data_IF_503752151375
#
_entry.id   IF_503752151375
#
_cell.length_a   1.000
_cell.length_b   1.000
_cell.length_c   1.000
_cell.angle_alpha   90.00
_cell.angle_beta   90.00
_cell.angle_gamma   90.00
#
_symmetry.space_group_name_H-M   'P 1'
#
loop_
_entity.id
_entity.type
_entity.pdbx_description
1 polymer ?
#
# COMPACT_ATOMS: atom_id res chain seq x y z
N UNK A 1 52.93 -34.00 -24.31
CA UNK A 1 51.42 -33.51 -24.96
C UNK A 1 51.18 -32.71 -24.00
N UNK A 2 51.00 -31.23 -23.60
CA UNK A 2 50.53 -30.70 -22.57
C UNK A 2 49.00 -30.28 -22.93
N UNK A 3 48.37 -31.11 -21.80
CA UNK A 3 46.67 -30.78 -21.91
C UNK A 3 46.25 -29.66 -20.99
N UNK A 4 46.09 -28.51 -21.97
CA UNK A 4 45.38 -27.22 -21.42
C UNK A 4 44.23 -27.38 -20.92
N UNK A 5 43.90 -27.62 -19.71
CA UNK A 5 42.69 -27.35 -19.04
C UNK A 5 41.65 -25.79 -19.16
N UNK A 6 40.81 -25.82 -20.31
CA UNK A 6 40.22 -24.60 -20.12
C UNK A 6 39.02 -24.80 -19.38
N UNK A 7 39.25 -24.19 -17.85
CA UNK A 7 37.88 -23.63 -17.41
C UNK A 7 36.86 -22.86 -18.09
N UNK A 8 36.27 -22.85 -18.14
CA UNK A 8 35.19 -21.91 -18.54
C UNK A 8 34.26 -21.55 -17.54
N UNK A 9 34.60 -20.79 -16.80
CA UNK A 9 33.61 -20.27 -15.59
C UNK A 9 32.84 -19.92 -16.36
N UNK A 10 31.55 -20.30 -16.41
CA UNK A 10 29.82 -19.75 -16.27
C UNK A 10 29.96 -19.19 -15.04
N UNK A 11 29.81 -17.66 -15.39
CA UNK A 11 29.56 -16.29 -14.79
C UNK A 11 28.16 -16.45 -14.45
N UNK A 12 27.39 -17.06 -14.14
CA UNK A 12 25.98 -16.72 -14.09
C UNK A 12 25.86 -15.71 -12.78
N UNK A 13 25.54 -14.17 -13.34
CA UNK A 13 25.36 -13.21 -12.87
C UNK A 13 23.56 -13.45 -12.34
N UNK A 14 23.65 -14.20 -11.16
CA UNK A 14 22.94 -14.21 -10.58
C UNK A 14 21.84 -12.81 -10.43
N UNK A 15 20.73 -12.47 -11.02
CA UNK A 15 20.40 -11.23 -10.83
C UNK A 15 18.91 -11.73 -9.38
N UNK A 16 19.45 -10.87 -8.79
CA UNK A 16 18.68 -10.97 -7.33
C UNK A 16 16.90 -10.78 -7.74
N UNK A 17 16.17 -11.35 -7.87
CA UNK A 17 15.11 -11.26 -7.95
C UNK A 17 14.20 -9.95 -7.19
N UNK A 18 12.97 -8.96 -8.00
CA UNK A 18 12.57 -7.80 -7.54
C UNK A 18 12.10 -8.67 -6.28
N UNK A 19 11.77 -7.97 -4.92
CA UNK A 19 11.28 -7.82 -3.76
C UNK A 19 11.10 -7.30 -2.73
N UNK A 20 10.09 -7.30 -1.59
CA UNK A 20 10.08 -6.05 -0.75
C UNK A 20 11.73 -6.32 -0.03
N UNK A 21 12.17 -5.21 0.69
CA UNK A 21 13.17 -5.65 1.52
C UNK A 21 12.86 -4.90 2.73
N UNK A 22 13.42 -5.79 3.56
CA UNK A 22 13.08 -5.41 5.27
C UNK A 22 14.01 -4.27 5.66
N UNK A 23 13.77 -3.86 6.89
CA UNK A 23 14.58 -2.47 7.71
C UNK A 23 15.80 -3.35 8.36
N UNK A 24 15.80 -4.60 7.91
CA UNK A 24 17.45 -5.11 8.17
C UNK A 24 18.35 -5.32 7.07
N UNK A 25 18.06 -4.90 5.75
CA UNK A 25 18.66 -4.55 4.49
C UNK A 25 18.26 -5.93 4.05
N UNK A 26 17.80 -7.24 4.63
CA UNK A 26 17.40 -8.39 3.37
C UNK A 26 16.05 -8.69 2.94
N UNK A 27 15.38 -8.97 1.80
CA UNK A 27 14.41 -9.72 0.89
C UNK A 27 13.54 -9.98 2.24
N UNK A 28 11.97 -9.47 2.17
CA UNK A 28 11.32 -9.79 2.64
C UNK A 28 9.63 -10.33 2.33
N UNK A 29 9.21 -10.95 2.70
CA UNK A 29 7.96 -11.54 1.98
C UNK A 29 7.01 -10.39 1.88
N UNK A 30 6.54 -9.55 3.20
CA UNK A 30 5.89 -8.59 3.19
C UNK A 30 6.63 -7.43 4.32
N UNK A 31 6.07 -6.20 4.24
CA UNK A 31 6.53 -5.49 5.60
C UNK A 31 4.88 -4.22 5.04
N UNK A 32 5.33 -3.93 6.75
CA UNK A 32 4.22 -2.77 7.08
C UNK A 32 4.82 -1.40 7.85
N UNK A 33 5.03 -0.55 7.19
CA UNK A 33 5.76 1.16 7.56
C UNK A 33 4.26 1.87 8.24
N UNK A 34 4.51 2.50 9.60
CA UNK A 34 3.92 3.92 9.91
C UNK A 34 4.75 4.98 10.03
N UNK A 35 4.73 6.36 8.90
CA UNK A 35 5.34 7.16 9.20
C UNK A 35 4.68 8.11 10.23
N UNK A 36 5.44 8.47 11.40
CA UNK A 36 4.64 9.41 12.42
C UNK A 36 4.95 10.77 11.92
N UNK A 37 3.61 11.59 12.32
CA UNK A 37 3.49 12.62 12.08
C UNK A 37 4.33 13.27 12.49
N UNK A 38 4.61 15.12 11.88
CA UNK A 38 5.49 16.13 13.01
C UNK A 38 5.47 15.81 14.15
N UNK A 39 6.37 16.11 15.03
CA UNK A 39 5.78 16.73 16.36
C UNK A 39 6.22 17.77 16.96
N UNK A 40 5.85 18.65 17.87
CA UNK A 40 6.01 19.82 17.94
C UNK A 40 7.16 19.82 19.26
N UNK A 41 7.06 19.15 20.11
CA UNK A 41 7.72 18.78 20.80
C UNK A 41 9.18 17.76 20.78
N UNK A 42 9.25 16.98 19.66
CA UNK A 42 10.47 16.04 19.73
C UNK A 42 11.08 16.87 18.39
N UNK A 43 11.11 18.10 17.84
CA UNK A 43 11.62 18.54 16.83
C UNK A 43 11.18 18.08 15.67
N UNK A 44 10.56 19.15 15.05
CA UNK A 44 10.08 18.83 13.57
C UNK A 44 9.93 18.15 12.71
N UNK A 45 11.53 18.09 12.23
CA UNK A 45 11.67 17.29 10.72
C UNK A 45 11.93 16.05 11.01
N UNK A 46 13.00 15.69 11.81
CA UNK A 46 13.57 14.81 11.96
C UNK A 46 12.33 13.80 13.24
N UNK A 47 11.05 14.16 13.89
CA UNK A 47 10.34 13.18 14.19
C UNK A 47 9.74 12.90 13.06
N UNK A 48 9.10 13.90 12.12
CA UNK A 48 8.03 13.52 10.82
C UNK A 48 8.52 12.49 10.20
N UNK A 49 10.14 11.98 10.10
CA UNK A 49 10.79 11.04 9.48
C UNK A 49 10.48 10.31 10.19
N UNK A 50 10.73 10.11 11.42
CA UNK A 50 10.58 8.21 11.96
C UNK A 50 9.18 7.72 11.63
N UNK A 51 9.07 6.23 11.53
CA UNK A 51 8.52 5.30 11.53
C UNK A 51 8.47 3.90 12.01
N UNK A 52 7.25 3.53 12.24
CA UNK A 52 7.19 2.31 13.08
C UNK A 52 7.29 0.91 11.50
N UNK A 53 7.96 -0.04 12.08
CA UNK A 53 8.42 -1.45 11.43
C UNK A 53 7.45 -2.21 11.74
N UNK A 54 7.13 -3.11 10.41
CA UNK A 54 6.56 -4.67 11.17
C UNK A 54 6.54 -5.24 10.20
N UNK A 55 6.94 -6.65 10.29
CA UNK A 55 7.07 -7.77 9.28
C UNK A 55 6.87 -9.40 9.52
N UNK A 56 6.83 -10.04 8.93
CA UNK A 56 6.77 -11.42 9.22
C UNK A 56 7.48 -11.84 10.75
N UNK A 57 8.47 -11.34 10.90
CA UNK A 57 9.70 -11.89 12.19
C UNK A 57 10.12 -11.01 13.63
N UNK A 58 9.28 -9.36 12.99
CA UNK A 58 8.99 -8.48 14.14
C UNK A 58 8.36 -8.79 15.29
N UNK A 59 7.60 -9.24 15.41
CA UNK A 59 5.78 -10.18 16.14
C UNK A 59 5.56 -8.68 17.21
N UNK A 60 5.59 -8.09 15.91
CA UNK A 60 4.45 -6.40 16.37
C UNK A 60 5.24 -4.92 16.14
N UNK A 61 4.91 -4.14 16.14
CA UNK A 61 5.36 -2.75 15.63
C UNK A 61 6.89 -2.71 16.83
N UNK A 62 8.00 -2.54 16.01
CA UNK A 62 9.15 -1.59 16.49
C UNK A 62 9.64 -0.66 15.37
N UNK A 63 10.24 0.24 16.35
CA UNK A 63 11.24 1.54 15.78
C UNK A 63 11.94 1.48 14.20
N UNK A 64 11.67 1.96 13.64
CA UNK A 64 12.39 1.94 12.29
C UNK A 64 13.68 2.09 12.57
N UNK A 65 14.69 0.98 11.77
CA UNK A 65 16.42 1.67 12.16
C UNK A 65 17.00 2.79 11.34
N UNK A 66 15.99 3.51 10.62
CA UNK A 66 16.91 4.23 9.51
C UNK A 66 15.13 5.39 9.50
N UNK A 67 15.53 6.52 8.84
CA UNK A 67 14.51 7.70 8.65
C UNK A 67 13.70 7.33 7.19
N UNK A 68 12.65 7.64 6.91
CA UNK A 68 12.01 7.31 5.87
C UNK A 68 12.68 7.53 4.71
N UNK A 69 12.88 8.73 4.46
CA UNK A 69 14.16 9.79 3.22
C UNK A 69 15.53 9.24 3.41
N UNK A 70 15.78 7.75 4.14
CA UNK A 70 16.87 7.48 3.76
C UNK A 70 16.82 6.17 3.22
N UNK A 71 17.96 5.92 2.06
CA UNK A 71 17.82 4.81 0.99
C UNK A 71 18.30 3.34 1.90
N UNK A 72 18.99 3.53 2.64
CA UNK A 72 18.99 2.31 3.69
C UNK A 72 18.15 1.42 4.55
N UNK A 73 17.16 2.45 4.78
CA UNK A 73 15.71 2.13 5.24
C UNK A 73 14.76 0.95 4.30
N UNK A 74 13.81 0.35 5.03
CA UNK A 74 13.19 -0.38 3.81
C UNK A 74 12.26 -0.10 3.15
N UNK A 75 11.62 0.74 3.10
CA UNK A 75 11.29 1.49 1.62
C UNK A 75 12.25 1.94 0.92
N UNK A 76 13.18 2.82 1.21
CA UNK A 76 14.53 3.31 0.31
C UNK A 76 14.92 2.48 -0.55
N UNK A 77 15.18 1.13 0.53
CA UNK A 77 15.87 -0.52 -0.42
C UNK A 77 14.94 -0.61 -1.00
N UNK A 78 13.89 -0.82 -0.75
CA UNK A 78 12.82 -1.22 -2.36
C UNK A 78 12.94 -1.14 -3.13
N UNK A 79 12.92 0.61 -3.34
CA UNK A 79 12.39 1.44 -4.24
C UNK A 79 13.93 1.07 -4.84
N UNK A 80 15.19 1.13 -4.61
CA UNK A 80 16.06 1.46 -4.93
C UNK A 80 16.25 0.41 -6.11
N UNK A 81 15.26 -0.42 -6.36
CA UNK A 81 14.99 -2.08 -6.88
C UNK A 81 15.10 -0.47 -8.53
N UNK A 82 13.82 0.08 -8.51
CA UNK A 82 13.20 1.17 -9.43
C UNK A 82 14.36 1.86 -9.90
N UNK A 83 15.15 2.53 -9.63
CA UNK A 83 15.81 3.59 -9.52
C UNK A 83 17.24 3.42 -10.26
N UNK A 84 17.93 1.47 -10.00
CA UNK A 84 19.05 1.31 -10.40
C UNK A 84 19.03 1.01 -12.30
N UNK A 85 19.20 1.74 -13.00
CA UNK A 85 19.48 2.26 -13.98
C UNK A 85 19.82 0.70 -14.92
N UNK A 86 20.11 -0.17 -14.66
CA UNK A 86 20.19 -1.57 -15.14
C UNK A 86 18.56 -2.04 -15.53
N UNK A 87 17.72 -2.33 -14.12
CA UNK A 87 17.03 -2.52 -14.21
C UNK A 87 15.57 -1.92 -15.04
N UNK A 88 15.93 -0.62 -14.77
CA UNK A 88 14.89 0.22 -16.26
C UNK A 88 14.64 -0.12 -17.38
N UNK A 89 16.33 -0.35 -17.91
CA UNK A 89 16.49 -0.74 -19.43
C UNK A 89 16.34 -1.97 -19.89
N UNK A 90 15.91 -2.49 -18.76
CA UNK A 90 15.82 -4.14 -19.21
C UNK A 90 14.17 -4.57 -20.04
N UNK A 91 13.96 -5.10 -20.80
CA UNK A 91 12.58 -5.54 -21.19
C UNK A 91 12.23 -6.66 -20.38
N UNK A 92 12.78 -7.55 -19.69
CA UNK A 92 12.37 -8.27 -18.73
C UNK A 92 12.04 -7.60 -17.56
N UNK A 93 12.02 -6.40 -17.01
CA UNK A 93 11.33 -5.72 -15.70
C UNK A 93 9.89 -4.99 -16.39
N UNK A 94 8.73 -4.87 -15.90
CA UNK A 94 7.51 -4.05 -15.89
C UNK A 94 7.74 -3.14 -14.55
N UNK A 95 7.33 -2.00 -14.59
CA UNK A 95 6.86 -1.24 -13.64
C UNK A 95 5.80 -0.13 -13.78
N UNK A 96 4.75 0.08 -13.08
CA UNK A 96 3.90 1.16 -12.73
C UNK A 96 3.95 2.02 -11.73
N UNK A 97 3.66 3.03 -12.05
CA UNK A 97 3.71 4.23 -10.78
C UNK A 97 2.53 4.66 -11.02
N UNK A 98 1.55 5.13 -9.68
CA UNK A 98 0.76 5.96 -9.76
C UNK A 98 0.18 6.27 -8.42
N UNK A 99 -0.66 7.97 -8.94
CA UNK A 99 -0.77 8.79 -7.53
C UNK A 99 -2.00 9.22 -8.20
N UNK A 100 -2.80 9.80 -7.33
CA UNK A 100 -3.70 10.76 -7.67
C UNK A 100 -3.41 12.37 -7.52
N UNK A 101 -2.25 12.36 -6.49
CA UNK A 101 -1.90 13.93 -6.65
C UNK A 101 0.15 13.42 -6.88
N UNK A 102 0.49 13.37 -8.17
CA UNK A 102 1.49 12.25 -8.55
C UNK A 102 2.87 14.01 -8.18
N UNK A 103 4.32 13.59 -8.38
CA UNK A 103 5.41 14.32 -7.99
C UNK A 103 5.29 15.45 -8.82
N UNK A 104 4.86 15.58 -9.88
CA UNK A 104 5.10 16.46 -10.78
C UNK A 104 3.87 17.63 -10.41
N UNK A 105 3.91 18.95 -10.33
CA UNK A 105 2.67 20.04 -10.17
C UNK A 105 2.11 20.10 -10.81
N UNK A 106 0.50 20.03 -10.81
CA UNK A 106 -0.48 20.27 -11.39
C UNK A 106 -1.73 18.99 -12.14
N UNK A 107 -0.61 17.95 -12.05
CA UNK A 107 -1.43 16.82 -12.44
C UNK A 107 -2.39 16.20 -11.47
N UNK A 108 -3.05 16.85 -10.35
CA UNK A 108 -4.12 16.38 -9.18
C UNK A 108 -5.07 16.13 -10.00
N UNK A 109 -5.74 14.80 -9.93
CA UNK A 109 -7.52 14.18 -11.11
C UNK A 109 -7.94 13.63 -9.63
N UNK A 110 -9.36 14.88 -9.93
CA UNK A 110 -10.83 13.91 -9.31
C UNK A 110 -11.37 13.02 -10.26
N UNK A 111 -10.69 12.86 -11.06
CA UNK A 111 -11.62 12.19 -11.97
C UNK A 111 -10.98 10.49 -11.92
N UNK A 112 -9.67 10.43 -11.23
CA UNK A 112 -9.13 9.04 -10.85
C UNK A 112 -9.78 8.79 -9.79
N UNK A 113 -9.19 7.56 -9.33
CA UNK A 113 -9.57 6.84 -8.26
C UNK A 113 -8.57 7.37 -7.28
N UNK A 114 -8.86 7.42 -5.75
CA UNK A 114 -7.92 8.14 -5.02
C UNK A 114 -7.12 7.23 -4.05
N UNK A 115 -5.98 6.70 -5.38
CA UNK A 115 -5.59 5.62 -4.78
C UNK A 115 -3.63 5.36 -5.31
N UNK A 116 -2.68 5.04 -4.94
CA UNK A 116 -1.24 5.73 -4.70
C UNK A 116 -0.52 4.18 -4.25
N UNK A 117 0.63 4.44 -5.41
CA UNK A 117 0.93 2.78 -5.03
C UNK A 117 2.34 2.35 -6.00
N UNK A 118 2.85 1.56 -6.26
CA UNK A 118 4.07 1.48 -7.12
C UNK A 118 3.49 -0.14 -6.88
N UNK A 119 3.49 -0.85 -8.51
CA UNK A 119 4.33 -2.27 -9.07
C UNK A 119 5.55 -2.01 -9.64
N UNK A 120 6.41 -3.25 -9.60
CA UNK A 120 7.52 -2.81 -9.87
C UNK A 120 7.92 -4.77 -10.10
N UNK A 121 8.11 -5.42 -11.04
CA UNK A 121 8.26 -6.79 -11.23
C UNK A 121 9.23 -7.35 -12.77
N UNK A 122 9.82 -8.72 -12.42
CA UNK A 122 10.13 -9.47 -13.54
C UNK A 122 9.00 -10.54 -14.00
N UNK A 123 10.07 -11.75 -14.55
CA UNK A 123 9.35 -12.44 -14.77
C UNK A 123 9.29 -13.65 -14.33
N UNK A 124 10.02 -13.89 -12.99
CA UNK A 124 9.84 -14.53 -11.91
C UNK A 124 8.94 -13.94 -10.84
N UNK A 125 9.11 -12.82 -10.55
CA UNK A 125 8.52 -12.26 -9.31
C UNK A 125 8.35 -10.10 -9.05
N UNK A 126 7.57 -9.90 -8.09
CA UNK A 126 7.68 -8.63 -7.72
C UNK A 126 7.37 -8.07 -6.58
N UNK A 127 6.83 -6.97 -6.37
CA UNK A 127 6.45 -6.37 -5.28
C UNK A 127 5.28 -5.41 -5.51
N UNK A 128 3.90 -5.30 -4.97
CA UNK A 128 2.87 -4.41 -4.79
C UNK A 128 3.01 -3.85 -3.58
N UNK A 129 3.75 -2.20 -3.72
CA UNK A 129 3.45 -1.53 -2.52
C UNK A 129 2.63 -0.72 -2.63
N UNK A 130 1.60 -0.57 -1.75
CA UNK A 130 0.72 0.26 -1.85
C UNK A 130 0.70 1.69 -0.41
N UNK A 131 0.43 2.59 -0.58
CA UNK A 131 0.78 3.50 0.25
C UNK A 131 -0.52 4.93 0.23
N UNK A 132 -0.14 5.77 1.04
CA UNK A 132 -1.27 6.83 1.63
C UNK A 132 -0.11 8.59 1.17
N UNK A 133 1.21 8.44 0.79
CA UNK A 133 2.07 9.37 0.16
C UNK A 133 1.73 10.37 -0.78
N UNK A 134 0.89 11.39 -0.98
CA UNK A 134 1.30 12.39 -1.79
C UNK A 134 2.43 12.77 -2.84
N UNK A 135 2.32 13.20 -3.35
CA UNK A 135 3.81 13.05 -4.56
C UNK A 135 5.16 12.59 -4.34
N UNK A 136 4.46 11.34 -4.23
CA UNK A 136 5.46 10.06 -4.25
C UNK A 136 5.13 8.90 -5.15
N UNK A 137 6.10 8.21 -5.64
CA UNK A 137 7.22 8.03 -5.27
C UNK A 137 8.04 9.16 -6.83
N UNK A 138 8.86 9.87 -6.51
CA UNK A 138 9.59 10.80 -7.66
C UNK A 138 9.77 9.05 -8.60
N UNK A 139 9.55 9.77 -10.00
CA UNK A 139 9.47 8.81 -11.74
C UNK A 139 10.82 8.30 -11.65
N UNK A 140 10.76 7.51 -12.54
CA UNK A 140 12.29 6.12 -12.33
C UNK A 140 13.22 6.82 -13.32
N UNK A 141 13.26 7.75 -14.30
CA UNK A 141 14.58 8.94 -14.48
C UNK A 141 15.19 9.48 -13.25
N UNK A 142 14.72 9.99 -11.64
CA UNK A 142 15.12 10.77 -10.81
C UNK A 142 15.53 9.65 -9.54
N UNK A 143 15.87 9.84 -8.71
CA UNK A 143 16.45 8.99 -7.55
C UNK A 143 15.00 9.43 -6.36
N UNK A 144 15.79 8.15 -5.22
CA UNK A 144 14.68 7.85 -3.93
C UNK A 144 14.78 8.98 -3.26
N UNK A 145 13.70 9.65 -3.17
CA UNK A 145 13.71 11.26 -2.05
C UNK A 145 12.22 11.45 -1.89
N UNK A 146 12.47 11.85 -0.11
CA UNK A 146 11.00 11.58 0.49
C UNK A 146 10.31 13.46 0.13
N UNK A 147 9.05 13.61 -0.16
CA UNK A 147 8.22 14.70 -0.21
C UNK A 147 8.15 15.44 0.61
N UNK A 148 8.47 16.78 0.29
CA UNK A 148 9.04 17.95 1.41
C UNK A 148 7.43 18.12 2.69
N UNK A 149 6.49 18.04 1.95
CA UNK A 149 5.08 17.85 2.68
C UNK A 149 4.75 16.15 2.82
N UNK A 150 4.94 15.24 2.65
CA UNK A 150 5.35 13.97 3.34
C UNK A 150 5.60 13.82 4.62
N UNK A 151 6.29 15.19 5.31
CA UNK A 151 6.73 15.56 6.69
C UNK A 151 5.91 15.68 7.75
N UNK A 152 4.67 16.25 7.41
CA UNK A 152 3.83 16.57 7.97
C UNK A 152 3.09 16.06 8.97
N UNK A 153 2.52 14.75 8.19
CA UNK A 153 1.31 13.61 8.55
C UNK A 153 1.61 12.57 8.95
N UNK A 154 0.76 11.88 9.56
CA UNK A 154 1.15 10.01 9.32
C UNK A 154 0.90 9.50 8.18
N UNK A 155 1.43 8.51 7.95
CA UNK A 155 1.64 7.98 6.53
C UNK A 155 1.60 6.11 6.65
N UNK A 156 0.93 5.34 5.93
CA UNK A 156 0.92 4.15 5.98
C UNK A 156 1.78 3.30 4.53
N UNK A 157 2.42 2.45 4.80
CA UNK A 157 2.55 1.47 3.59
C UNK A 157 2.95 0.40 4.07
N UNK A 158 2.23 -0.56 2.84
CA UNK A 158 2.40 -1.88 2.70
C UNK A 158 3.04 -2.18 1.59
N UNK A 159 4.39 -3.26 1.70
CA UNK A 159 4.98 -4.34 0.44
C UNK A 159 4.67 -5.88 1.10
N UNK A 160 3.62 -6.04 -0.53
CA UNK A 160 4.15 -7.49 -0.80
C UNK A 160 4.55 -7.84 -1.37
N UNK A 161 5.45 -9.14 -1.79
CA UNK A 161 6.18 -9.73 -2.59
C UNK A 161 5.39 -10.55 -3.12
N UNK A 162 5.59 -10.67 -4.80
CA UNK A 162 4.30 -11.75 -5.40
C UNK A 162 4.92 -12.56 -6.14
N UNK A 163 4.50 -13.69 -6.60
CA UNK A 163 4.73 -14.26 -7.61
C UNK A 163 4.43 -13.65 -8.55
N UNK A 164 5.52 -13.54 -10.07
CA UNK A 164 4.68 -12.96 -11.14
C UNK A 164 3.32 -13.13 -11.77
N UNK A 165 2.65 -14.46 -11.16
CA UNK A 165 1.31 -14.73 -11.92
C UNK A 165 0.38 -14.27 -10.87
N UNK A 166 0.92 -13.55 -9.94
CA UNK A 166 -0.66 -12.97 -9.24
C UNK A 166 -0.56 -11.16 -10.02
N UNK A 167 0.45 -10.64 -10.69
CA UNK A 167 0.38 -9.58 -11.27
C UNK A 167 -0.78 -8.99 -12.04
N UNK A 168 -1.64 -10.55 -13.13
CA UNK A 168 -2.64 -10.30 -13.55
C UNK A 168 -4.02 -10.26 -12.97
N UNK A 169 -3.83 -10.77 -11.83
CA UNK A 169 -4.81 -10.11 -10.75
C UNK A 169 -4.65 -9.11 -10.34
N UNK A 170 -3.72 -8.36 -10.10
CA UNK A 170 -3.65 -7.18 -9.21
C UNK A 170 -3.80 -6.41 -10.50
N UNK A 171 -3.55 -6.70 -11.43
CA UNK A 171 -4.33 -5.99 -13.04
C UNK A 171 -5.19 -5.36 -12.63
N UNK A 172 -6.27 -6.47 -12.63
CA UNK A 172 -7.50 -6.39 -12.52
C UNK A 172 -8.09 -5.28 -11.53
N UNK A 173 -7.49 -5.86 -9.82
CA UNK A 173 -8.02 -4.59 -8.91
C UNK A 173 -7.55 -3.18 -9.21
N UNK A 174 -6.59 -3.38 -10.02
CA UNK A 174 -5.99 -1.90 -10.52
C UNK A 174 -6.96 -0.77 -11.82
N UNK A 175 -7.78 -1.84 -12.24
CA UNK A 175 -8.67 -1.42 -13.46
C UNK A 175 -9.89 -1.03 -12.06
N UNK A 176 -10.04 -1.43 -11.34
CA UNK A 176 -11.33 -1.34 -10.36
C UNK A 176 -10.98 -0.06 -9.67
N UNK A 177 -9.83 0.08 -9.27
CA UNK A 177 -9.26 1.20 -8.60
C UNK A 177 -8.62 2.33 -9.43
N UNK A 178 -9.16 2.43 -10.81
CA UNK A 178 -8.93 3.17 -11.38
C UNK A 178 -7.72 4.38 -11.70
N UNK A 179 -6.33 4.25 -10.99
CA UNK A 179 -5.81 4.56 -10.95
C UNK A 179 -5.28 5.82 -11.75
N UNK A 180 -4.51 7.18 -11.66
CA UNK A 180 -3.68 7.99 -12.24
C UNK A 180 -2.23 7.22 -12.88
N UNK A 181 -2.01 6.45 -13.59
CA UNK A 181 -0.59 6.56 -13.95
C UNK A 181 0.07 7.28 -14.28
N UNK A 182 1.25 8.02 -13.59
CA UNK A 182 2.18 9.10 -13.79
C UNK A 182 3.76 8.58 -14.50
N UNK A 183 4.06 7.12 -14.61
CA UNK A 183 4.87 6.60 -15.14
C UNK A 183 5.27 5.55 -15.25
N UNK A 184 5.48 4.69 -15.76
CA UNK A 184 4.82 3.58 -16.35
C UNK A 184 5.74 2.79 -17.66
N UNK A 185 6.24 1.33 -17.65
CA UNK A 185 6.14 0.63 -18.68
C UNK A 185 6.27 -0.87 -18.58
N UNK A 186 5.08 -1.54 -19.34
CA UNK A 186 5.05 -2.90 -18.76
C UNK A 186 5.59 -3.44 -20.51
N UNK A 187 6.72 -3.86 -20.48
CA UNK A 187 6.87 -5.00 -21.48
C UNK A 187 5.81 -5.53 -22.43
N UNK A 188 6.57 -5.89 -23.80
CA UNK A 188 5.47 -6.40 -24.49
C UNK A 188 5.29 -7.81 -24.41
N UNK A 189 6.48 -8.60 -24.07
CA UNK A 189 6.42 -9.64 -23.48
C UNK A 189 5.40 -9.96 -22.01
N UNK A 190 4.97 -9.40 -21.61
CA UNK A 190 4.22 -9.49 -20.74
C UNK A 190 2.66 -9.76 -21.15
N UNK A 191 2.71 -9.26 -22.20
CA UNK A 191 1.23 -8.88 -22.48
C UNK A 191 0.01 -10.01 -22.50
N UNK A 192 0.94 -11.31 -22.88
CA UNK A 192 -0.29 -12.60 -23.08
C UNK A 192 -0.33 -13.07 -21.41
N UNK A 193 0.41 -12.99 -20.61
CA UNK A 193 0.95 -13.58 -19.28
C UNK A 193 -0.08 -12.65 -18.53
N UNK A 194 -0.06 -11.03 -18.65
CA UNK A 194 -0.69 -10.23 -17.53
C UNK A 194 -1.41 -9.41 -18.15
N UNK A 195 -2.63 -9.84 -18.91
CA UNK A 195 -3.27 -8.68 -20.35
C UNK A 195 -4.27 -7.84 -18.81
N UNK A 196 -4.78 -7.99 -17.98
CA UNK A 196 -5.41 -7.01 -17.41
C UNK A 196 -4.47 -6.32 -16.88
N UNK A 197 -3.27 -6.34 -16.24
CA UNK A 197 -2.49 -5.23 -15.99
C UNK A 197 -2.14 -4.11 -17.15
N UNK A 198 -1.81 -4.76 -18.57
CA UNK A 198 -1.61 -4.12 -19.69
C UNK A 198 -3.10 -3.79 -19.61
N UNK A 199 -4.47 -4.23 -19.79
CA UNK A 199 -5.68 -3.18 -19.80
C UNK A 199 -5.61 -2.35 -18.29
N UNK A 200 -5.23 -2.35 -17.20
CA UNK A 200 -5.06 -1.44 -16.37
C UNK A 200 -4.47 -0.04 -16.55
N UNK A 201 -2.96 -0.48 -17.22
CA UNK A 201 -1.78 0.81 -17.42
C UNK A 201 -2.52 1.57 -18.83
N UNK A 202 -3.17 0.85 -19.51
CA UNK A 202 -3.82 1.85 -20.54
C UNK A 202 -5.26 2.08 -20.63
N UNK A 203 -5.36 2.10 -19.07
CA UNK A 203 -7.31 3.04 -18.68
C UNK A 203 -8.01 2.40 -18.54
N UNK A 204 -8.20 1.24 -19.07
CA UNK A 204 -9.34 -0.02 -19.69
C UNK A 204 -10.10 0.09 -18.01
N UNK A 205 -11.08 0.67 -17.81
CA UNK A 205 -12.49 0.46 -16.77
C UNK A 205 -12.92 -0.97 -16.84
N UNK A 206 -12.90 -1.49 -15.51
CA UNK A 206 -13.34 -3.06 -15.61
C UNK A 206 -14.98 -3.00 -16.40
N UNK A 207 -15.03 -4.01 -16.70
CA UNK A 207 -17.00 -4.39 -16.88
C UNK A 207 -17.59 -5.49 -15.62
N UNK A 208 -18.01 -4.69 -14.81
CA UNK A 208 -18.29 -5.26 -13.85
C UNK A 208 -20.10 -4.93 -13.17
N UNK A 209 -21.07 -5.44 -12.95
CA UNK A 209 -22.18 -4.77 -12.16
C UNK A 209 -22.14 -4.37 -11.07
N UNK A 210 -21.37 -4.59 -10.43
CA UNK A 210 -21.52 -5.03 -8.73
C UNK A 210 -20.35 -3.32 -8.38
N UNK A 211 -19.78 -3.08 -9.75
CA UNK A 211 -18.37 -1.93 -9.31
C UNK A 211 -17.48 -2.19 -8.52
N UNK A 212 -17.31 -3.50 -7.69
CA UNK A 212 -16.71 -4.16 -6.82
C UNK A 212 -16.13 -5.16 -7.17
N UNK A 213 -14.56 -5.65 -6.26
CA UNK A 213 -13.77 -7.05 -6.95
C UNK A 213 -13.47 -7.25 -5.51
N UNK A 214 -12.91 -8.43 -4.71
CA UNK A 214 -12.67 -9.23 -3.93
C UNK A 214 -11.83 -10.15 -4.45
N UNK A 215 -10.80 -10.16 -4.03
CA UNK A 215 -9.75 -11.62 -4.34
C UNK A 215 -8.61 -11.48 -3.37
N UNK A 216 -8.85 -12.55 -3.40
CA UNK A 216 -7.46 -13.32 -2.30
C UNK A 216 -5.90 -13.71 -3.17
N UNK A 217 -5.01 -13.08 -2.74
CA UNK A 217 -3.70 -13.16 -3.57
C UNK A 217 -2.76 -13.32 -2.22
N UNK A 218 -2.01 -14.82 -2.98
CA UNK A 218 -1.06 -15.12 -2.16
C UNK A 218 0.18 -14.82 -2.33
N UNK A 219 1.09 -14.44 -1.47
CA UNK A 219 2.83 -13.60 -1.66
C UNK A 219 3.30 -15.04 -1.74
N UNK A 220 4.70 -14.11 -1.77
CA UNK A 220 5.97 -15.28 -2.78
C UNK A 220 6.34 -16.59 -1.47
N UNK A 221 5.84 -15.95 -0.17
CA UNK A 221 5.95 -17.02 0.96
C UNK A 221 5.14 -17.75 1.26
N UNK A 222 3.94 -17.45 0.32
CA UNK A 222 2.75 -18.55 0.39
C UNK A 222 1.45 -18.09 1.67
N UNK A 223 1.71 -16.63 2.09
CA UNK A 223 0.71 -15.66 2.49
C UNK A 223 -0.27 -15.26 2.05
N UNK A 224 -1.36 -15.11 2.30
CA UNK A 224 -2.53 -14.78 1.55
C UNK A 224 -2.88 -13.03 2.50
N UNK A 225 -3.51 -12.55 1.47
CA UNK A 225 -3.33 -11.31 1.79
C UNK A 225 -5.41 -10.93 0.63
N UNK A 226 -6.01 -10.24 1.28
CA UNK A 226 -7.43 -10.10 0.59
C UNK A 226 -7.19 -8.77 -0.04
N UNK A 227 -7.62 -8.50 -1.26
CA UNK A 227 -7.76 -6.96 -2.06
C UNK A 227 -8.91 -6.67 -1.65
N UNK A 228 -9.40 -5.55 -1.51
CA UNK A 228 -10.97 -4.90 -2.18
C UNK A 228 -10.64 -3.61 -2.83
N UNK A 229 -11.29 -4.30 -3.74
CA UNK A 229 -11.30 -2.65 -4.93
C UNK A 229 -12.71 -2.19 -5.58
N UNK A 230 -13.21 -0.86 -5.01
CA UNK A 230 -13.99 -0.24 -5.97
C UNK A 230 -13.69 0.81 -7.10
N UNK A 231 -14.52 0.69 -8.12
CA UNK A 231 -14.75 1.66 -8.86
C UNK A 231 -15.88 2.85 -9.05
N UNK A 232 -15.72 3.86 -9.51
CA UNK A 232 -16.16 5.41 -9.44
C UNK A 232 -17.95 4.89 -8.91
N UNK A 233 -18.19 4.25 -10.12
CA UNK A 233 -19.68 3.47 -9.97
C UNK A 233 -20.27 3.27 -8.96
N UNK A 234 -19.21 2.27 -8.25
CA UNK A 234 -19.63 1.65 -7.13
C UNK A 234 -21.04 2.30 -6.35
N UNK A 235 -20.90 3.71 -6.19
CA UNK A 235 -22.04 4.56 -5.49
C UNK A 235 -21.86 4.54 -3.73
N UNK A 236 -20.98 3.81 -2.99
CA UNK A 236 -21.11 4.23 -1.68
C UNK A 236 -19.58 3.85 -1.07
N UNK A 237 -18.72 4.14 0.19
CA UNK A 237 -18.14 3.95 0.79
C UNK A 237 -17.47 2.73 1.01
N UNK A 238 -16.42 2.27 0.67
CA UNK A 238 -15.40 1.93 0.48
C UNK A 238 -15.76 1.03 1.33
N UNK A 239 -15.45 0.99 3.14
CA UNK A 239 -15.74 0.63 4.05
C UNK A 239 -16.88 0.49 4.53
N UNK A 240 -18.25 0.96 4.90
CA UNK A 240 -19.33 0.76 4.93
C UNK A 240 -19.52 -0.42 3.79
N UNK A 241 -19.94 0.30 2.91
CA UNK A 241 -21.19 0.11 1.85
C UNK A 241 -20.07 -1.80 1.36
N UNK A 242 -18.77 -2.02 1.43
CA UNK A 242 -18.44 -3.45 0.48
C UNK A 242 -17.23 -3.79 1.64
N UNK A 243 -16.16 -3.28 2.39
CA UNK A 243 -15.29 -3.91 3.41
C UNK A 243 -15.85 -4.99 4.36
N UNK A 244 -16.66 -3.72 5.34
CA UNK A 244 -17.48 -4.77 6.40
C UNK A 244 -18.55 -5.70 6.42
N UNK A 245 -19.26 -5.17 5.40
CA UNK A 245 -19.90 -6.78 4.98
C UNK A 245 -19.82 -7.64 4.25
N UNK A 246 -18.36 -7.43 3.69
CA UNK A 246 -17.73 -8.91 2.90
C UNK A 246 -17.25 -9.74 3.73
N UNK A 247 -16.36 -9.01 4.95
CA UNK A 247 -15.73 -9.36 6.10
C UNK A 247 -16.44 -9.82 7.04
N UNK A 248 -17.61 -9.53 7.10
CA UNK A 248 -18.30 -9.99 8.67
C UNK A 248 -18.45 -9.43 9.46
N UNK A 249 -17.91 -8.02 9.66
CA UNK A 249 -17.01 -7.71 10.62
C UNK A 249 -16.82 -5.69 10.70
N UNK A 250 -17.63 -5.26 12.28
CA UNK A 250 -17.61 -4.44 12.29
C UNK A 250 -16.16 -3.58 12.10
N UNK A 251 -16.03 -2.47 11.58
CA UNK A 251 -14.31 -1.99 11.74
C UNK A 251 -14.49 -0.49 12.08
N UNK A 252 -13.41 -0.45 12.62
CA UNK A 252 -12.40 0.93 13.43
C UNK A 252 -11.92 1.46 11.71
N UNK A 253 -12.23 2.59 12.03
CA UNK A 253 -11.37 3.09 10.47
C UNK A 253 -10.68 4.43 10.68
N UNK A 254 -9.41 4.46 10.10
CA UNK A 254 -8.58 5.69 10.07
C UNK A 254 -8.53 5.80 8.79
N UNK A 255 -8.75 7.41 8.63
CA UNK A 255 -8.59 8.40 7.34
C UNK A 255 -8.46 9.54 7.48
N UNK A 256 -8.13 10.01 6.69
CA UNK A 256 -7.86 11.75 6.44
C UNK A 256 -9.63 12.75 7.39
N UNK A 257 -9.61 13.25 8.75
CA UNK A 257 -10.64 13.98 8.57
C UNK A 257 -11.02 14.84 7.90
N UNK A 258 -9.72 16.11 7.49
CA UNK A 258 -9.37 16.97 7.05
C UNK A 258 -10.59 17.60 5.87
N UNK A 259 -10.80 16.23 5.06
CA UNK A 259 -11.11 16.08 3.73
C UNK A 259 -12.56 17.03 3.63
N UNK A 260 -13.35 17.45 2.68
CA UNK A 260 -14.44 17.82 2.80
C UNK A 260 -15.71 17.23 2.55
N UNK A 261 -16.33 17.16 3.32
CA UNK A 261 -17.57 16.07 3.09
C UNK A 261 -17.53 14.73 3.63
N UNK A 262 -16.80 15.04 5.00
CA UNK A 262 -16.26 13.49 5.33
C UNK A 262 -17.77 12.89 6.01
N UNK A 263 -17.74 11.66 6.09
CA UNK A 263 -18.58 10.66 6.83
C UNK A 263 -18.62 10.27 8.41
N UNK A 264 -19.63 10.48 8.28
CA UNK A 264 -19.71 10.08 10.38
C UNK A 264 -19.44 8.12 10.02
N UNK A 265 -19.32 8.43 11.24
CA UNK A 265 -19.52 6.81 11.68
C UNK A 265 -21.00 6.07 11.11
N UNK A 266 -20.98 4.69 11.04
CA UNK A 266 -22.11 4.58 10.21
C UNK A 266 -22.70 2.97 10.91
N UNK A 267 -23.83 2.71 11.63
CA UNK A 267 -24.02 1.67 12.14
C UNK A 267 -25.54 1.42 11.38
N UNK A 268 -25.77 1.93 10.29
CA UNK A 268 -26.97 1.55 9.74
C UNK A 268 -27.37 0.11 8.78
N UNK A 269 -26.26 -0.22 8.86
CA UNK A 269 -25.64 -1.32 8.12
C UNK A 269 -25.74 -2.64 9.30
N UNK A 270 -25.78 -3.89 9.10
CA UNK A 270 -25.69 -5.35 9.70
C UNK A 270 -23.78 -4.88 10.67
N UNK A 271 -23.45 -4.83 10.27
CA UNK A 271 -21.50 -4.92 10.15
C UNK A 271 -20.88 -3.19 9.73
N UNK A 272 -20.98 -2.62 11.23
CA UNK A 272 -20.61 -1.05 11.83
C UNK A 272 -19.48 -0.61 11.13
N UNK A 273 -19.65 0.41 10.93
CA UNK A 273 -18.26 1.25 10.74
C UNK A 273 -17.74 2.23 11.32
N UNK A 274 -16.81 2.40 12.56
CA UNK A 274 -16.66 3.57 13.47
C UNK A 274 -15.10 4.29 13.19
N UNK A 275 -15.15 5.91 12.94
CA UNK A 275 -14.32 6.82 12.49
C UNK A 275 -13.15 6.87 13.65
N UNK A 276 -12.50 6.22 13.49
CA UNK A 276 -11.20 6.48 14.39
C UNK A 276 -10.88 8.05 14.92
N UNK A 277 -10.83 8.95 15.63
CA UNK A 277 -10.34 10.11 15.75
C UNK A 277 -8.66 10.05 16.40
N UNK A 278 -8.29 9.13 17.27
CA UNK A 278 -7.33 9.23 18.20
C UNK A 278 -6.59 8.16 18.07
N UNK A 279 -5.01 8.23 17.45
CA UNK A 279 -3.98 7.19 17.21
C UNK A 279 -2.90 6.90 18.18
N UNK A 280 -2.78 5.82 18.80
CA UNK A 280 -1.68 5.75 19.71
C UNK A 280 -1.02 4.18 19.84
N UNK A 281 0.12 5.07 20.32
CA UNK A 281 1.67 3.79 20.11
C UNK A 281 2.27 3.50 21.27
N UNK A 282 2.67 2.38 21.61
CA UNK A 282 3.15 2.21 23.19
C UNK A 282 4.07 3.32 23.69
N UNK A 283 4.58 3.84 24.61
CA UNK A 283 5.68 4.87 25.18
C UNK A 283 4.85 5.80 25.17
N UNK A 284 3.70 6.18 24.74
CA UNK A 284 3.15 7.49 24.84
C UNK A 284 2.82 8.06 24.17
N UNK A 285 3.45 7.64 22.86
CA UNK A 285 3.13 8.51 21.74
C UNK A 285 1.71 8.59 21.10
N UNK A 286 1.22 9.52 21.36
CA UNK A 286 -0.08 9.34 20.47
C UNK A 286 -0.44 10.88 19.49
N UNK A 287 -1.54 10.55 18.55
CA UNK A 287 -1.76 11.54 17.52
C UNK A 287 -3.16 11.90 17.08
N UNK A 288 -3.80 12.87 16.99
CA UNK A 288 -5.41 13.02 16.68
C UNK A 288 -5.40 12.26 15.12
N UNK A 289 -6.13 12.11 13.84
CA UNK A 289 -6.90 11.80 12.82
C UNK A 289 -6.16 12.58 11.75
N UNK A 290 -6.61 14.28 12.64
CA UNK A 290 -6.70 15.05 11.57
C UNK A 290 -4.97 15.33 11.09
N UNK A 291 -4.35 14.94 12.07
CA UNK A 291 -2.06 15.04 11.91
C UNK A 291 -2.27 13.47 10.74
N UNK A 292 -3.20 12.72 10.28
CA UNK A 292 -2.54 11.47 9.74
C UNK A 292 -3.28 11.59 8.15
N UNK A 293 -2.50 11.04 7.34
CA UNK A 293 -3.26 10.70 6.09
C UNK A 293 -2.83 8.80 5.75
N UNK A 294 -2.38 8.14 7.25
CA UNK A 294 -2.68 6.54 6.98
C UNK A 294 -4.08 6.26 6.12
N UNK A 295 -4.18 5.51 6.02
CA UNK A 295 -5.61 4.83 5.69
C UNK A 295 -5.74 3.16 5.96
N UNK A 296 -6.19 2.99 7.27
CA UNK A 296 -5.92 1.49 7.84
C UNK A 296 -7.47 1.55 8.65
N UNK A 297 -8.17 -0.19 8.41
CA UNK A 297 -9.21 0.10 9.49
C UNK A 297 -8.76 -1.50 9.98
N UNK A 298 -9.29 -2.09 11.17
CA UNK A 298 -9.42 -3.41 12.02
C UNK A 298 -10.32 -3.64 12.60
N UNK A 299 -10.84 -4.81 12.41
CA UNK A 299 -12.39 -5.11 13.18
C UNK A 299 -12.31 -5.08 15.05
N UNK A 300 -13.45 -5.12 15.14
CA UNK A 300 -13.45 -5.00 16.32
C UNK A 300 -13.21 -6.59 16.64
N UNK A 301 -12.61 -6.55 18.02
CA UNK A 301 -12.04 -7.76 18.74
C UNK A 301 -13.45 -8.68 19.07
N UNK A 302 -13.90 -9.73 18.47
CA UNK A 302 -14.74 -10.66 18.87
C UNK A 302 -14.38 -12.20 19.08
N UNK A 303 -14.22 -12.77 20.41
CA UNK A 303 -13.98 -13.87 20.70
C UNK A 303 -14.03 -15.23 19.87
N UNK A 304 -12.77 -15.93 19.54
CA UNK A 304 -13.73 -16.99 18.55
C UNK A 304 -13.19 -16.38 17.00
N UNK A 305 -13.61 -15.58 16.78
CA UNK A 305 -13.77 -15.07 15.31
C UNK A 305 -12.23 -14.50 14.91
N UNK A 306 -12.41 -14.75 13.25
CA UNK A 306 -11.53 -14.42 12.46
C UNK A 306 -11.32 -12.83 12.68
N UNK A 307 -10.07 -12.29 12.67
CA UNK A 307 -9.56 -10.75 12.97
C UNK A 307 -9.15 -9.91 12.09
N UNK A 308 -8.45 -9.33 11.30
CA UNK A 308 -8.87 -8.17 10.25
C UNK A 308 -8.15 -7.13 11.00
N UNK A 309 -6.76 -6.92 9.48
CA UNK A 309 -6.66 -5.55 9.30
C UNK A 309 -6.29 -5.06 8.14
N UNK A 310 -6.83 -4.14 7.61
CA UNK A 310 -6.52 -3.70 6.00
C UNK A 310 -6.10 -2.55 6.21
N UNK A 311 -4.84 -2.12 4.73
CA UNK A 311 -4.03 -1.04 4.89
C UNK A 311 -4.75 -0.73 3.65
N UNK A 312 -4.72 0.49 3.15
CA UNK A 312 -5.15 1.59 1.48
C UNK A 312 -4.75 2.47 1.32
N UNK A 313 -5.47 3.13 0.64
CA UNK A 313 -5.44 4.47 0.77
C UNK A 313 -6.53 5.76 0.02
N UNK A 314 -7.87 4.73 0.62
CA UNK A 314 -8.77 5.45 0.42
C UNK A 314 -9.79 6.28 1.99
N UNK A 315 -10.04 7.76 1.21
CA UNK A 315 -10.75 8.27 2.48
C UNK A 315 -11.63 8.26 2.65
N UNK A 316 -12.39 8.38 3.55
CA UNK A 316 -14.08 8.06 4.00
C UNK A 316 -15.04 9.76 3.91
N UNK A 317 -15.32 9.87 2.63
CA UNK A 317 -16.13 11.50 2.34
C UNK A 317 -16.56 11.01 1.04
N UNK A 318 -18.08 12.02 0.78
CA UNK A 318 -18.94 12.22 0.50
C UNK A 318 -17.90 11.77 -1.45
N UNK A 319 -17.02 12.96 -1.52
CA UNK A 319 -16.59 12.60 -3.05
C UNK A 319 -15.67 11.27 -3.04
N UNK A 320 -15.31 10.51 -2.44
CA UNK A 320 -15.23 9.40 -2.42
C UNK A 320 -15.34 8.22 -2.60
N UNK A 321 -17.07 8.47 -2.36
CA UNK A 321 -17.89 7.57 -2.88
C UNK A 321 -18.10 7.27 -4.60
N UNK A 322 -17.61 8.28 -5.39
CA UNK A 322 -17.48 8.32 -6.46
C UNK A 322 -16.52 8.57 -6.85
N UNK A 323 -15.31 7.93 -6.34
CA UNK A 323 -13.84 7.51 -7.17
C UNK A 323 -13.17 6.20 -6.69
N UNK A 324 -12.37 5.23 -7.70
CA UNK A 324 -12.46 4.61 -7.06
C UNK A 324 -11.06 3.81 -6.36
N UNK A 325 -10.62 3.34 -6.37
CA UNK A 325 -9.56 2.19 -5.14
C UNK A 325 -10.39 1.78 -4.07
N UNK A 326 -8.97 1.40 -3.19
CA UNK A 326 -8.66 0.07 -1.89
C UNK A 326 -8.36 0.03 -1.28
N UNK A 327 -8.50 -0.97 -0.65
CA UNK A 327 -7.00 -1.72 0.75
C UNK A 327 -6.94 -3.33 0.69
N UNK A 328 -5.91 -3.62 1.12
CA UNK A 328 -5.07 -5.05 1.25
C UNK A 328 -5.54 -5.37 2.54
N UNK A 329 -5.91 -6.36 2.85
CA UNK A 329 -6.53 -7.13 4.16
C UNK A 329 -5.60 -8.43 4.38
N UNK A 330 -5.44 -8.35 5.90
CA UNK A 330 -4.74 -9.44 6.52
C UNK A 330 -5.34 -10.05 7.41
N UNK A 331 -5.25 -11.76 8.20
CA UNK A 331 -6.19 -12.14 9.07
C UNK A 331 -5.22 -12.70 10.28
N UNK A 332 -3.65 -11.76 9.67
CA UNK A 332 -2.74 -12.07 10.77
C UNK A 332 -3.25 -11.83 12.13
N UNK A 333 -2.72 -12.91 13.06
CA UNK A 333 -3.01 -11.95 14.33
C UNK A 333 -1.96 -11.16 14.98
N UNK A 334 -1.35 -11.16 14.78
CA UNK A 334 -0.07 -10.07 15.26
C UNK A 334 -0.08 -8.87 14.84
N UNK A 335 -0.35 -8.58 13.57
CA UNK A 335 -0.64 -7.68 12.44
C UNK A 335 -2.12 -7.28 13.43
N UNK A 336 -3.02 -7.73 13.52
CA UNK A 336 -3.89 -7.30 13.70
C UNK A 336 -4.34 -6.76 15.71
N UNK A 337 -3.25 -7.62 16.35
CA UNK A 337 -2.92 -6.92 17.93
C UNK A 337 -2.46 -5.77 17.50
N UNK A 338 -1.22 -5.44 17.03
CA UNK A 338 -0.46 -4.53 16.28
C UNK A 338 -1.17 -2.86 16.15
N UNK A 339 -2.39 -3.19 15.30
CA UNK A 339 -3.32 -1.97 14.94
C UNK A 339 -4.36 -1.89 15.46
N UNK A 340 -5.09 -2.72 16.37
CA UNK A 340 -5.79 -3.02 17.52
C UNK A 340 -5.30 -2.21 18.51
N UNK A 341 -4.33 -2.27 18.74
CA UNK A 341 -3.44 -1.45 20.29
C UNK A 341 -3.25 0.22 19.47
N UNK A 342 -3.24 0.63 18.20
CA UNK A 342 -3.36 1.70 17.80
C UNK A 342 -4.30 2.76 18.02
N UNK A 343 -5.61 1.82 18.28
CA UNK A 343 -6.92 2.68 19.02
C UNK A 343 -6.91 3.25 19.63
N UNK A 344 -6.58 4.73 19.81
CA UNK A 344 -6.78 5.60 21.24
C UNK A 344 -8.19 5.97 21.48
N UNK A 345 -9.51 5.77 20.39
CA UNK A 345 -10.39 6.59 20.16
C UNK A 345 -11.57 6.60 18.93
N UNK A 346 -12.53 6.29 19.19
CA UNK A 346 -13.36 6.86 17.83
C UNK A 346 -14.86 7.49 17.95
N UNK A 347 -15.06 8.29 16.78
CA UNK A 347 -16.47 8.63 16.98
C UNK A 347 -17.60 7.97 17.07
N UNK A 348 -18.73 7.88 17.69
CA UNK A 348 -19.88 6.83 18.28
C UNK A 348 -20.42 7.06 16.96
N UNK A 349 -21.16 6.03 16.78
CA UNK A 349 -22.45 6.62 15.79
C UNK A 349 -23.58 7.11 16.68
N UNK A 350 -24.36 8.74 15.82
CA UNK A 350 -25.14 9.40 16.14
C UNK A 350 -26.57 8.18 16.69
N UNK A 351 -27.28 8.36 17.15
CA UNK A 351 -28.43 7.48 17.53
C UNK A 351 -29.80 8.22 17.08
#
# INVERSE_FOLDING_TARGET
>A
MLRLLVLTGFFFSAHAAISCYGDNGKPVDWFIIYKLPNHPEHGWYEYGMKYKYQDAFTNGWKDGAHLINDTMGALGKTLQQLYNSQSVKNEDVGYALYNDQPPSEGNNSASYGHTKGVVLLDKEQGFWLIHSTPHFPPPVNQRYSWPKNGIRNGQSFLCVTYPFSQFNTIGKQLQFNHPLFFNQFIPESFESDLPDLVKAVKDKIPTSSSWTQQVTLTSAQGKNFVSFSKYGRFGDDLYSGFVAQALKRSLLVEFWPNSQGVLSSNCSMKYHVLNINNVTFAGGLHFHSQHDHSKWCVSESLTGEEQWTCIGDMNRNKGEQKRGGGTVCTSDPVVWKSYRALVGGWEPCND
#
